data_IF_803886287602
#
_entry.id   IF_803886287602
#
_cell.length_a   1.000
_cell.length_b   1.000
_cell.length_c   1.000
_cell.angle_alpha   90.00
_cell.angle_beta   90.00
_cell.angle_gamma   90.00
#
_symmetry.space_group_name_H-M   'P 1'
#
loop_
_entity.id
_entity.type
_entity.pdbx_description
1 polymer ?
#
# COMPACT_ATOMS: atom_id res chain seq x y z
N UNK A 1 -19.10 -2.30 0.76
CA UNK A 1 -17.87 -2.50 -0.39
C UNK A 1 -18.65 -3.80 -1.29
N UNK A 2 -18.90 -3.65 -2.80
CA UNK A 2 -19.07 -5.08 -3.02
C UNK A 2 -17.54 -5.71 -3.08
N UNK A 3 -17.30 -7.16 -2.96
CA UNK A 3 -16.29 -7.90 -2.87
C UNK A 3 -15.86 -7.38 -4.56
N UNK A 4 -14.58 -7.25 -4.98
CA UNK A 4 -14.10 -7.14 -5.91
C UNK A 4 -14.17 -8.11 -7.36
N UNK A 5 -14.19 -8.92 -6.17
CA UNK A 5 -13.99 -10.54 -7.30
C UNK A 5 -15.63 -10.57 -7.70
N UNK A 6 -16.64 -10.06 -7.29
CA UNK A 6 -18.39 -10.23 -8.21
C UNK A 6 -18.39 -9.22 -9.52
N UNK A 7 -16.84 -8.26 -9.28
CA UNK A 7 -17.15 -7.20 -11.08
C UNK A 7 -16.04 -8.16 -11.53
N UNK A 8 -15.87 -9.26 -11.54
CA UNK A 8 -14.40 -9.73 -12.38
C UNK A 8 -15.34 -10.92 -13.16
N UNK A 9 -14.94 -10.83 -14.38
CA UNK A 9 -15.19 -11.57 -15.42
C UNK A 9 -15.14 -13.04 -15.33
N UNK A 10 -16.05 -14.07 -14.37
CA UNK A 10 -15.74 -15.24 -14.00
C UNK A 10 -16.43 -16.70 -15.19
N UNK A 11 -16.58 -16.05 -16.37
CA UNK A 11 -16.86 -16.91 -17.42
C UNK A 11 -16.16 -17.81 -17.60
N UNK A 12 -14.62 -17.73 -17.72
CA UNK A 12 -13.69 -18.62 -18.07
C UNK A 12 -13.38 -19.73 -17.17
N UNK A 13 -13.93 -19.69 -15.73
CA UNK A 13 -13.90 -20.58 -14.43
C UNK A 13 -15.18 -22.03 -15.07
N UNK A 14 -16.26 -21.66 -16.12
CA UNK A 14 -17.09 -22.60 -16.24
C UNK A 14 -16.73 -23.70 -16.73
N UNK A 15 -15.75 -24.18 -17.66
CA UNK A 15 -14.86 -24.60 -18.13
C UNK A 15 -15.11 -26.23 -17.26
N UNK A 16 -15.05 -27.50 -17.70
CA UNK A 16 -14.91 -28.44 -17.00
C UNK A 16 -13.82 -28.32 -16.98
N UNK A 17 -12.53 -28.43 -18.43
CA UNK A 17 -11.29 -28.99 -18.67
C UNK A 17 -10.34 -27.54 -18.28
N UNK A 18 -9.16 -27.81 -17.27
CA UNK A 18 -8.40 -27.17 -17.06
C UNK A 18 -7.42 -25.96 -18.46
N UNK A 19 -7.59 -26.80 -19.48
CA UNK A 19 -7.57 -26.54 -21.28
C UNK A 19 -8.19 -25.54 -21.44
N UNK A 20 -9.59 -25.81 -21.40
CA UNK A 20 -10.26 -25.21 -21.52
C UNK A 20 -10.60 -24.04 -21.10
N UNK A 21 -10.58 -23.33 -20.16
CA UNK A 21 -10.64 -22.45 -19.16
C UNK A 21 -9.39 -21.44 -19.60
N UNK A 22 -8.37 -21.80 -19.74
CA UNK A 22 -6.94 -21.50 -20.31
C UNK A 22 -7.17 -20.40 -21.06
N UNK A 23 -7.83 -21.38 -22.38
CA UNK A 23 -8.52 -20.59 -23.42
C UNK A 23 -9.55 -19.70 -23.57
N UNK A 24 -10.59 -20.42 -22.41
CA UNK A 24 -11.21 -19.02 -22.08
C UNK A 24 -10.76 -17.83 -21.95
N UNK A 25 -9.78 -17.67 -20.70
CA UNK A 25 -9.32 -16.95 -19.83
C UNK A 25 -8.24 -15.88 -20.90
N UNK A 26 -7.44 -16.56 -22.13
CA UNK A 26 -6.78 -15.88 -23.05
C UNK A 26 -7.41 -15.09 -24.26
N UNK A 27 -8.68 -15.62 -24.33
CA UNK A 27 -9.69 -14.78 -24.66
C UNK A 27 -10.50 -13.52 -24.68
N UNK A 28 -10.25 -13.69 -23.09
CA UNK A 28 -10.80 -12.07 -22.92
C UNK A 28 -9.90 -11.15 -23.13
N UNK A 29 -10.82 -9.95 -23.72
CA UNK A 29 -10.03 -8.64 -23.47
C UNK A 29 -9.45 -8.35 -22.57
N UNK A 30 -8.36 -7.07 -23.15
CA UNK A 30 -6.85 -6.65 -22.65
C UNK A 30 -7.98 -6.52 -21.05
N UNK A 31 -8.99 -5.70 -20.43
CA UNK A 31 -9.28 -4.79 -19.57
C UNK A 31 -9.87 -5.00 -18.81
N UNK A 32 -10.42 -7.08 -19.06
CA UNK A 32 -10.71 -8.32 -18.21
C UNK A 32 -9.41 -8.67 -17.78
N UNK A 33 -8.52 -9.19 -18.04
CA UNK A 33 -6.98 -9.05 -18.39
C UNK A 33 -6.61 -8.68 -17.11
N UNK A 34 -6.54 -6.95 -16.70
CA UNK A 34 -5.79 -6.16 -16.21
C UNK A 34 -6.55 -6.01 -15.00
N UNK A 35 -7.77 -6.15 -15.14
CA UNK A 35 -8.68 -6.75 -13.68
C UNK A 35 -8.16 -7.76 -13.14
N UNK A 36 -8.17 -8.39 -13.63
CA UNK A 36 -7.75 -10.13 -13.32
C UNK A 36 -6.53 -9.66 -12.64
N UNK A 37 -5.16 -9.11 -12.91
CA UNK A 37 -3.86 -8.80 -12.73
C UNK A 37 -3.84 -7.89 -11.66
N UNK A 38 -4.75 -7.20 -11.47
CA UNK A 38 -5.04 -5.90 -10.45
C UNK A 38 -5.65 -6.43 -9.01
N UNK A 39 -6.23 -7.38 -9.43
CA UNK A 39 -7.28 -8.31 -8.56
C UNK A 39 -5.89 -9.11 -7.68
N UNK A 40 -5.04 -9.82 -8.60
CA UNK A 40 -3.89 -10.80 -8.16
C UNK A 40 -2.89 -10.14 -7.37
N UNK A 41 -2.51 -8.70 -7.92
CA UNK A 41 -1.49 -7.99 -7.51
C UNK A 41 -1.82 -7.14 -5.94
N UNK A 42 -3.09 -7.00 -5.98
CA UNK A 42 -3.96 -6.28 -4.35
C UNK A 42 -3.98 -7.40 -3.68
N UNK A 43 -3.91 -8.63 -4.06
CA UNK A 43 -4.27 -10.25 -2.84
C UNK A 43 -2.69 -10.11 -2.78
N UNK A 44 -1.67 -9.76 -3.04
CA UNK A 44 -0.16 -10.08 -2.45
C UNK A 44 0.20 -8.70 -1.63
N UNK A 45 -0.95 -8.13 -1.21
CA UNK A 45 -0.58 -6.88 -0.31
C UNK A 45 -0.96 -7.22 1.11
N UNK A 46 0.11 -7.76 1.92
CA UNK A 46 -0.58 -8.17 3.47
C UNK A 46 -0.31 -7.22 4.45
N UNK A 47 -1.81 -6.95 5.12
CA UNK A 47 -1.70 -6.01 5.98
C UNK A 47 -0.49 -6.46 7.47
N UNK A 48 0.10 -4.70 7.76
CA UNK A 48 0.88 -5.16 8.74
C UNK A 48 0.76 -3.70 9.49
N UNK A 49 0.99 -3.42 11.08
CA UNK A 49 0.85 -2.34 12.07
C UNK A 49 2.11 -1.29 11.37
N UNK A 50 3.12 -1.78 10.76
CA UNK A 50 4.69 -0.97 10.76
C UNK A 50 5.20 -0.41 11.97
N UNK A 51 5.07 -1.37 13.15
CA UNK A 51 5.81 -0.67 14.33
C UNK A 51 7.18 -0.57 13.73
N UNK A 52 7.36 0.62 14.49
CA UNK A 52 9.01 0.65 14.42
C UNK A 52 9.97 -0.31 15.16
N UNK A 53 10.70 -0.85 14.58
CA UNK A 53 12.02 -1.63 15.26
C UNK A 53 12.80 -0.98 16.54
N UNK A 54 12.55 -1.55 17.40
CA UNK A 54 13.32 -1.49 18.71
C UNK A 54 14.63 -2.23 18.07
N UNK A 55 16.03 -1.91 18.84
CA UNK A 55 17.55 -2.25 18.11
C UNK A 55 17.21 -3.92 19.11
N UNK A 56 17.10 -4.99 18.16
CA UNK A 56 17.27 -6.47 18.37
C UNK A 56 16.23 -7.30 18.54
N UNK A 57 15.17 -6.50 18.40
CA UNK A 57 13.61 -7.26 17.70
C UNK A 57 13.11 -7.74 16.42
N UNK A 58 13.17 -9.14 16.27
CA UNK A 58 12.43 -9.26 14.91
C UNK A 58 11.33 -8.93 14.67
N UNK A 59 11.05 -7.46 14.04
CA UNK A 59 9.39 -7.51 13.60
C UNK A 59 9.19 -6.26 11.84
N UNK A 60 8.29 -6.65 11.58
CA UNK A 60 8.24 -5.96 10.11
C UNK A 60 8.23 -4.58 10.54
N UNK A 61 9.13 -4.29 8.97
CA UNK A 61 9.93 -3.16 8.76
C UNK A 61 8.33 -2.16 8.38
N UNK A 62 8.16 -0.67 8.99
CA UNK A 62 7.34 0.25 8.60
C UNK A 62 7.10 0.19 7.21
N UNK A 63 5.78 0.23 6.34
CA UNK A 63 5.62 -0.40 5.56
C UNK A 63 5.57 1.21 4.21
N UNK A 64 6.49 1.54 3.94
CA UNK A 64 6.07 2.52 2.96
C UNK A 64 5.38 2.68 1.98
N UNK A 65 5.13 1.55 1.23
CA UNK A 65 4.32 0.91 0.12
C UNK A 65 2.87 1.45 0.96
N UNK A 66 2.40 0.93 1.75
CA UNK A 66 1.26 0.88 2.48
C UNK A 66 1.08 2.49 3.00
N UNK A 67 1.62 3.30 3.23
CA UNK A 67 1.62 4.73 3.26
C UNK A 67 1.40 5.31 2.02
N UNK A 68 1.96 5.18 0.89
CA UNK A 68 1.54 5.28 -0.73
C UNK A 68 0.86 5.41 -1.28
N UNK A 69 0.46 3.83 -0.91
CA UNK A 69 -1.05 3.23 -1.76
C UNK A 69 -2.14 3.94 -0.78
N UNK A 70 -2.16 4.21 0.48
CA UNK A 70 -3.15 5.19 0.98
C UNK A 70 -3.67 6.44 0.60
N UNK A 71 -2.17 7.41 0.54
CA UNK A 71 -1.84 8.61 -0.11
C UNK A 71 -2.90 8.74 -1.66
N UNK A 72 -2.05 7.40 -2.78
CA UNK A 72 -2.67 7.50 -3.96
C UNK A 72 -4.20 6.99 -4.01
N UNK A 73 -4.65 6.57 -3.22
CA UNK A 73 -6.15 6.43 -2.79
C UNK A 73 -6.68 7.14 -2.16
N UNK A 74 -5.94 8.53 -1.80
CA UNK A 74 -7.09 9.49 -1.35
C UNK A 74 -7.70 9.31 0.10
N UNK A 75 -6.81 8.21 0.49
CA UNK A 75 -7.94 8.16 2.28
C UNK A 75 -7.44 9.03 3.44
N UNK A 76 -8.51 10.05 3.83
CA UNK A 76 -8.56 10.66 4.58
C UNK A 76 -8.74 10.28 6.37
N UNK A 77 -7.57 10.03 7.02
CA UNK A 77 -7.60 9.32 7.91
C UNK A 77 -8.54 10.11 8.96
N UNK A 78 -8.50 11.19 9.00
CA UNK A 78 -9.22 12.48 9.92
C UNK A 78 -11.01 12.24 9.55
N UNK A 79 -11.26 11.37 8.47
CA UNK A 79 -12.86 11.21 8.13
C UNK A 79 -13.17 9.96 8.71
N UNK A 80 -12.41 8.98 9.00
CA UNK A 80 -12.38 7.86 9.45
C UNK A 80 -12.58 7.78 11.38
N UNK A 81 -11.20 8.75 12.08
CA UNK A 81 -10.93 8.55 13.16
C UNK A 81 -11.09 10.17 13.97
N UNK A 82 -11.40 10.37 14.97
CA UNK A 82 -11.57 11.13 15.30
C UNK A 82 -10.75 11.27 16.84
N UNK A 83 -9.84 12.89 17.51
CA UNK A 83 -9.26 12.22 19.09
C UNK A 83 -10.31 12.63 19.99
N UNK A 84 -10.28 11.74 21.01
CA UNK A 84 -11.63 12.73 22.15
C UNK A 84 -10.64 12.58 23.52
N UNK A 85 -11.37 12.68 24.41
CA UNK A 85 -10.82 12.72 25.79
C UNK A 85 -10.50 11.07 26.22
N UNK A 86 -12.10 10.45 25.99
CA UNK A 86 -11.85 8.78 26.57
C UNK A 86 -10.82 8.01 25.42
N UNK A 87 -10.28 8.58 23.74
CA UNK A 87 -9.99 7.56 22.79
C UNK A 87 -8.15 7.85 22.97
N UNK A 88 -8.06 9.31 23.47
CA UNK A 88 -6.86 10.04 23.13
C UNK A 88 -6.19 10.77 23.83
N UNK A 89 -7.21 11.92 24.54
CA UNK A 89 -6.36 13.24 24.68
C UNK A 89 -6.09 12.95 26.56
N UNK A 90 -6.79 11.92 27.31
CA UNK A 90 -6.98 11.77 28.56
C UNK A 90 -5.44 11.06 28.51
N UNK A 91 -4.81 10.55 27.38
CA UNK A 91 -3.94 9.35 27.61
C UNK A 91 -2.47 9.45 27.50
N UNK A 92 -2.37 11.08 26.63
CA UNK A 92 -1.26 11.88 26.40
C UNK A 92 -1.20 12.45 27.76
N UNK A 93 0.34 13.51 27.63
CA UNK A 93 0.37 14.24 28.82
C UNK A 93 0.14 15.52 28.60
N UNK A 94 0.39 16.55 29.72
CA UNK A 94 -0.45 17.87 29.68
C UNK A 94 0.17 19.15 28.56
N UNK A 95 1.83 17.90 28.38
CA UNK A 95 2.77 19.26 27.45
C UNK A 95 2.64 18.48 26.08
N UNK A 96 2.06 17.18 25.92
CA UNK A 96 1.68 17.26 24.60
C UNK A 96 0.35 17.79 23.89
N UNK A 97 -0.85 17.60 24.54
CA UNK A 97 -1.81 18.49 24.74
C UNK A 97 -1.08 19.91 24.42
N UNK A 98 -0.39 20.66 24.82
CA UNK A 98 -0.64 21.66 24.10
C UNK A 98 0.63 21.89 23.33
N UNK A 99 1.11 20.87 23.03
CA UNK A 99 2.13 20.96 21.69
C UNK A 99 1.17 20.61 20.24
N UNK A 100 0.07 19.92 20.20
CA UNK A 100 -1.01 19.49 19.79
C UNK A 100 -1.92 20.86 19.63
N UNK A 101 -2.25 21.66 20.91
CA UNK A 101 -2.59 23.25 20.48
C UNK A 101 -1.82 24.07 19.53
N UNK A 102 -0.61 24.18 20.29
CA UNK A 102 -0.07 24.89 19.19
C UNK A 102 0.26 24.45 17.57
N UNK A 103 0.26 23.53 17.73
CA UNK A 103 0.09 22.89 16.13
C UNK A 103 -0.93 23.45 15.26
N UNK A 104 -2.00 23.17 15.65
CA UNK A 104 -3.37 24.15 15.47
C UNK A 104 -3.62 25.40 15.08
N UNK A 105 -3.57 25.68 16.59
CA UNK A 105 -3.66 27.42 16.83
C UNK A 105 -2.59 28.12 16.90
N UNK A 106 -1.26 27.31 16.95
CA UNK A 106 -0.02 28.47 17.65
C UNK A 106 0.39 28.41 18.59
N UNK A 107 1.62 29.42 18.87
CA UNK A 107 1.73 28.85 20.15
C UNK A 107 1.16 30.04 21.00
N UNK A 108 0.63 30.59 20.69
CA UNK A 108 -0.54 32.29 21.67
C UNK A 108 -1.35 30.98 21.71
N UNK A 109 -2.38 30.44 21.51
CA UNK A 109 -3.54 29.68 21.36
C UNK A 109 -3.00 28.54 22.63
N UNK A 110 -1.88 27.84 22.55
CA UNK A 110 -1.84 26.66 23.33
C UNK A 110 -1.15 27.56 24.76
N UNK A 111 -0.68 28.96 25.04
CA UNK A 111 -0.32 29.61 26.46
C UNK A 111 -1.43 29.73 26.95
N UNK A 112 -2.61 29.97 26.32
CA UNK A 112 -4.27 30.04 26.91
C UNK A 112 -4.73 28.97 27.82
N UNK A 113 -4.16 27.74 27.77
CA UNK A 113 -4.24 26.75 28.07
C UNK A 113 -3.40 26.49 29.15
N UNK A 114 -2.49 27.07 29.28
CA UNK A 114 -1.13 26.45 30.46
C UNK A 114 -1.77 26.23 31.79
N UNK A 115 -2.65 27.30 32.05
CA UNK A 115 -3.37 27.58 33.71
C UNK A 115 -3.95 25.91 33.57
N UNK A 116 -5.03 25.68 32.66
CA UNK A 116 -5.69 24.68 32.82
C UNK A 116 -5.52 23.71 33.64
N UNK A 117 -6.40 22.81 34.11
CA UNK A 117 -6.35 21.51 34.46
C UNK A 117 -5.93 20.32 33.52
N UNK A 118 -5.35 19.50 33.59
CA UNK A 118 -5.14 18.29 32.48
C UNK A 118 -6.40 17.87 31.84
N UNK A 119 -7.49 17.68 32.66
CA UNK A 119 -9.07 16.77 32.15
C UNK A 119 -9.53 18.28 31.71
N UNK A 120 -9.43 19.56 32.31
CA UNK A 120 -10.46 20.54 31.62
C UNK A 120 -9.52 20.65 29.80
N UNK A 121 -8.30 20.56 29.97
CA UNK A 121 -7.41 20.72 28.76
C UNK A 121 -7.61 19.27 27.82
N UNK A 122 -7.90 18.46 28.37
CA UNK A 122 -8.62 17.35 27.53
C UNK A 122 -9.73 17.27 26.91
N UNK A 123 -10.81 17.83 27.63
CA UNK A 123 -12.27 18.08 26.95
C UNK A 123 -12.05 19.92 25.98
N UNK A 124 -11.28 20.62 26.42
CA UNK A 124 -11.19 21.84 24.96
C UNK A 124 -10.43 21.10 24.09
N UNK A 125 -9.42 20.18 24.16
CA UNK A 125 -8.45 19.94 22.83
C UNK A 125 -9.97 18.99 22.38
N UNK A 126 -10.74 18.41 22.79
CA UNK A 126 -11.72 17.54 21.98
C UNK A 126 -12.88 18.42 21.57
N UNK A 127 -13.38 19.42 22.28
CA UNK A 127 -14.25 20.52 21.37
C UNK A 127 -13.01 20.98 20.33
N UNK A 128 -11.93 21.52 20.70
CA UNK A 128 -11.05 22.14 19.23
C UNK A 128 -11.09 21.32 18.14
N UNK A 129 -10.81 19.88 18.33
CA UNK A 129 -10.21 19.11 17.15
C UNK A 129 -11.61 18.72 16.55
N UNK A 130 -12.65 18.24 17.11
CA UNK A 130 -13.96 18.26 16.43
C UNK A 130 -14.64 19.53 15.60
N UNK A 131 -14.41 20.77 15.58
CA UNK A 131 -14.47 22.16 14.87
C UNK A 131 -15.72 22.62 15.66
N UNK A 132 -16.00 22.57 17.00
CA UNK A 132 -16.90 22.76 18.13
C UNK A 132 -16.56 24.05 18.55
N UNK A 133 -15.40 24.58 18.65
CA UNK A 133 -14.71 25.79 19.53
C UNK A 133 -14.86 26.73 18.06
N UNK A 134 -15.08 27.92 18.31
CA UNK A 134 -15.19 29.33 17.81
C UNK A 134 -13.70 29.63 17.24
N UNK A 135 -12.94 29.39 16.11
CA UNK A 135 -11.26 29.95 15.90
C UNK A 135 -11.66 30.22 15.02
N UNK A 136 -10.06 30.89 14.36
CA UNK A 136 -10.18 31.49 12.80
C UNK A 136 -10.53 30.50 11.82
N UNK A 137 -10.66 30.33 10.73
CA UNK A 137 -11.40 29.03 9.99
C UNK A 137 -9.93 28.71 10.00
N UNK A 138 -8.98 28.88 9.34
CA UNK A 138 -7.73 28.19 9.15
C UNK A 138 -6.82 27.28 10.47
N UNK A 139 -7.63 28.10 11.78
CA UNK A 139 -7.21 26.80 12.94
C UNK A 139 -8.57 25.59 13.26
N UNK A 140 -9.52 25.61 12.72
CA UNK A 140 -10.40 25.10 12.21
C UNK A 140 -10.18 24.27 11.24
N UNK A 141 -10.14 24.21 10.00
CA UNK A 141 -9.24 23.44 8.95
C UNK A 141 -8.20 22.79 9.53
N UNK A 142 -6.92 23.12 10.06
CA UNK A 142 -6.26 22.58 10.80
C UNK A 142 -6.74 21.29 11.61
N UNK A 143 -7.38 21.49 12.78
CA UNK A 143 -8.28 21.05 14.01
C UNK A 143 -8.86 19.68 12.84
N UNK A 144 -9.60 19.91 12.05
CA UNK A 144 -10.65 18.92 11.62
C UNK A 144 -9.67 18.52 10.35
N UNK A 145 -8.09 18.77 10.30
CA UNK A 145 -7.59 17.35 9.41
C UNK A 145 -6.92 16.98 10.02
N UNK A 146 -6.47 16.85 11.61
CA UNK A 146 -5.26 16.68 12.32
C UNK A 146 -5.79 14.89 12.90
N UNK A 147 -4.41 14.45 12.62
CA UNK A 147 -4.39 13.09 13.63
C UNK A 147 -3.03 13.13 14.14
N UNK A 148 -2.81 12.11 14.99
CA UNK A 148 -1.99 11.79 15.73
C UNK A 148 -0.50 11.55 14.61
N UNK A 149 0.43 11.69 15.22
CA UNK A 149 1.84 11.27 13.99
C UNK A 149 1.76 10.10 13.78
N UNK A 150 1.79 9.32 14.66
CA UNK A 150 1.81 7.61 14.57
C UNK A 150 0.55 7.32 13.82
N UNK A 151 -0.60 7.90 12.96
CA UNK A 151 -1.83 7.83 12.21
C UNK A 151 -1.84 8.55 11.09
N UNK A 152 -0.71 8.80 10.52
CA UNK A 152 -0.25 9.63 9.29
C UNK A 152 0.56 8.75 8.33
N UNK A 153 0.03 9.02 7.19
CA UNK A 153 0.50 8.03 6.57
C UNK A 153 2.16 9.40 6.03
N UNK A 154 3.31 8.35 5.80
CA UNK A 154 4.31 9.62 5.16
C UNK A 154 4.20 9.74 4.23
N UNK A 155 4.66 10.99 3.38
CA UNK A 155 4.35 11.31 2.24
C UNK A 155 5.64 10.96 1.81
N UNK A 156 6.05 9.84 0.69
CA UNK A 156 6.99 9.68 0.66
C UNK A 156 7.64 10.39 -0.34
N UNK A 157 8.92 11.28 -0.47
CA UNK A 157 8.94 12.44 -1.88
C UNK A 157 9.29 10.79 -2.85
N UNK A 158 9.20 11.11 -4.15
CA UNK A 158 9.37 10.77 -4.78
C UNK A 158 11.07 10.15 -5.46
N UNK A 159 11.33 8.74 -4.99
CA UNK A 159 12.62 8.48 -5.66
C UNK A 159 13.05 9.20 -6.44
N UNK A 160 14.26 9.37 -6.78
CA UNK A 160 14.97 9.89 -7.26
C UNK A 160 15.39 8.68 -8.61
N UNK A 161 14.89 9.35 -9.91
CA UNK A 161 15.14 7.91 -10.52
C UNK A 161 16.62 7.16 -10.70
N UNK A 162 16.86 5.78 -10.41
CA UNK A 162 17.98 5.15 -9.72
C UNK A 162 18.51 5.22 -11.41
N UNK A 163 19.93 5.77 -11.63
CA UNK A 163 20.46 5.84 -13.06
C UNK A 163 20.51 4.18 -13.51
N UNK A 164 20.21 4.45 -14.45
CA UNK A 164 19.73 3.18 -15.04
C UNK A 164 21.07 2.33 -15.30
N UNK A 165 22.13 1.91 -14.19
CA UNK A 165 22.81 0.75 -14.92
C UNK A 165 22.97 0.41 -16.24
N UNK A 166 23.51 0.52 -17.24
CA UNK A 166 23.34 -0.08 -18.54
C UNK A 166 23.24 -1.69 -18.17
N UNK A 167 22.14 -2.07 -18.59
CA UNK A 167 21.87 -3.67 -18.84
C UNK A 167 22.61 -3.63 -20.01
N UNK A 168 24.01 -4.42 -19.88
CA UNK A 168 24.42 -5.14 -21.40
C UNK A 168 23.47 -6.34 -21.56
N UNK A 169 22.05 -5.82 -22.99
CA UNK A 169 22.20 -6.66 -23.93
C UNK A 169 23.19 -7.70 -24.75
N UNK A 170 23.42 -8.35 -24.25
CA UNK A 170 24.33 -9.68 -24.91
C UNK A 170 23.36 -10.12 -25.97
N UNK A 171 23.79 -9.46 -27.42
CA UNK A 171 22.93 -10.21 -28.74
C UNK A 171 23.13 -11.97 -28.68
N UNK A 172 21.67 -12.29 -29.02
CA UNK A 172 21.68 -13.46 -29.42
C UNK A 172 22.89 -14.08 -30.60
N UNK A 173 23.64 -15.03 -30.17
CA UNK A 173 24.24 -15.60 -31.36
C UNK A 173 23.19 -16.38 -32.20
N UNK A 174 22.66 -15.75 -33.37
CA UNK A 174 22.20 -16.43 -34.63
C UNK A 174 22.51 -18.31 -34.66
N UNK A 175 20.97 -18.90 -34.54
CA UNK A 175 21.41 -19.82 -35.25
C UNK A 175 21.47 -20.15 -37.05
N UNK A 176 22.39 -20.73 -37.25
CA UNK A 176 23.07 -21.08 -38.66
C UNK A 176 24.71 -21.50 -39.17
N UNK A 177 24.69 -22.51 -39.20
CA UNK A 177 24.91 -23.97 -39.95
C UNK A 177 24.68 -25.10 -39.84
N UNK A 178 23.62 -25.77 -40.23
CA UNK A 178 23.35 -27.12 -40.49
C UNK A 178 24.68 -27.61 -41.47
N UNK A 179 25.51 -27.89 -41.55
CA UNK A 179 26.19 -28.65 -42.91
C UNK A 179 25.56 -29.97 -42.89
N UNK A 180 25.88 -30.11 -44.22
CA UNK A 180 25.23 -31.38 -45.28
C UNK A 180 25.39 -32.80 -44.31
N UNK A 181 24.29 -33.32 -44.96
CA UNK A 181 24.37 -34.82 -45.10
C UNK A 181 24.82 -35.69 -45.81
N UNK A 182 26.21 -36.63 -45.34
CA UNK A 182 26.25 -37.44 -46.25
C UNK A 182 25.27 -39.11 -45.91
N UNK A 183 24.24 -39.23 -46.74
CA UNK A 183 24.64 -40.22 -47.02
C UNK A 183 25.23 -41.82 -47.47
N UNK A 184 25.25 -42.58 -46.69
CA UNK A 184 26.28 -43.83 -46.89
C UNK A 184 25.38 -45.09 -46.50
N UNK A 185 25.00 -46.43 -47.41
CA UNK A 185 24.62 -47.22 -47.07
C UNK A 185 24.98 -48.61 -46.82
N UNK A 186 24.04 -49.13 -46.39
CA UNK A 186 24.04 -50.63 -46.39
C UNK A 186 25.55 -51.32 -45.70
N UNK A 187 25.14 -52.45 -44.50
CA UNK A 187 25.03 -53.97 -44.88
C UNK A 187 24.45 -54.48 -43.81
N UNK A 188 23.79 -55.64 -43.91
CA UNK A 188 22.87 -56.37 -43.49
C UNK A 188 23.34 -57.80 -41.75
N UNK A 189 23.05 -57.83 -41.27
CA UNK A 189 23.63 -58.90 -40.16
C UNK A 189 22.75 -59.41 -39.54
N UNK A 190 21.22 -60.37 -39.49
CA UNK A 190 20.74 -60.95 -38.99
C UNK A 190 20.99 -61.37 -38.05
N UNK A 191 20.20 -61.90 -37.17
CA UNK A 191 19.71 -63.15 -36.05
C UNK A 191 19.28 -62.70 -35.01
N UNK A 192 18.49 -64.00 -35.17
CA UNK A 192 17.32 -64.10 -33.84
C UNK A 192 17.76 -65.47 -33.15
N UNK A 193 17.93 -65.20 -31.91
CA UNK A 193 17.19 -67.02 -31.37
C UNK A 193 17.69 -67.16 -30.00
N UNK A 194 16.75 -67.54 -28.85
CA UNK A 194 15.49 -67.77 -28.50
C UNK A 194 14.85 -67.86 -27.30
#
# INVERSE_FOLDING_TARGET
MADMRETLDLSWTEHRRTVDRFSAFSALDDDAKASWLAWCMAKTLEASMGIDKKAGQSGPEPIDLHDHLAALMGINVASHWRPTSANYFDRVSKQALLAHVSEVGGPTMAASFMGSKKGDLSASCEKLFAGETIVAPEVKEAALAWVPEAMRFRVLAASEPDEEAPVEHEPESDAGDLGPAEEQDAHAGETVDA
#
